data_IF_480547660818
#
_entry.id   IF_480547660818
#
_cell.length_a   1.000
_cell.length_b   1.000
_cell.length_c   1.000
_cell.angle_alpha   90.00
_cell.angle_beta   90.00
_cell.angle_gamma   90.00
#
_symmetry.space_group_name_H-M   'P 1'
#
loop_
_entity.id
_entity.type
_entity.pdbx_description
1 polymer ?
#
# COMPACT_ATOMS: atom_id res chain seq x y z
N UNK A 1 2.27 -20.32 2.88
CA UNK A 1 2.10 -19.18 3.59
C UNK A 1 2.40 -19.82 5.39
N UNK A 2 3.27 -19.43 5.92
CA UNK A 2 3.20 -20.46 7.54
C UNK A 2 3.22 -18.90 8.45
N UNK A 3 1.90 -18.05 9.29
CA UNK A 3 1.50 -17.43 9.37
C UNK A 3 2.46 -17.61 11.04
N UNK A 4 2.60 -18.92 11.94
CA UNK A 4 2.75 -18.71 12.88
C UNK A 4 4.76 -18.15 12.63
N UNK A 5 5.22 -18.68 11.37
CA UNK A 5 6.79 -18.63 11.45
C UNK A 5 6.68 -16.90 10.60
N UNK A 6 6.72 -16.38 9.89
CA UNK A 6 5.98 -14.90 10.35
C UNK A 6 5.89 -14.42 11.37
N UNK A 7 4.95 -14.62 12.06
CA UNK A 7 5.10 -13.83 13.39
C UNK A 7 6.03 -14.26 14.20
N UNK A 8 6.65 -15.34 14.37
CA UNK A 8 7.86 -15.49 15.04
C UNK A 8 8.88 -15.14 14.31
N UNK A 9 9.20 -14.12 13.06
CA UNK A 9 10.36 -13.36 12.75
C UNK A 9 9.95 -11.86 12.58
N UNK A 10 8.93 -11.70 12.70
CA UNK A 10 8.18 -10.34 12.65
C UNK A 10 8.35 -10.16 14.17
N UNK A 11 7.81 -10.42 15.03
CA UNK A 11 7.29 -10.27 16.20
C UNK A 11 8.32 -11.17 17.14
N UNK A 12 8.58 -12.19 17.05
CA UNK A 12 9.21 -12.86 18.27
C UNK A 12 10.89 -12.84 17.91
N UNK A 13 11.35 -14.32 18.11
CA UNK A 13 12.55 -13.92 18.23
C UNK A 13 13.59 -15.20 17.36
N UNK A 14 12.96 -15.14 16.22
CA UNK A 14 13.54 -15.58 14.87
C UNK A 14 15.16 -15.33 14.52
N UNK A 15 14.41 -14.19 14.27
CA UNK A 15 15.64 -12.99 14.25
C UNK A 15 16.69 -13.02 15.05
N UNK A 16 16.92 -13.47 16.56
CA UNK A 16 17.62 -13.12 17.25
C UNK A 16 18.94 -13.92 16.94
N UNK A 17 18.96 -14.95 15.91
CA UNK A 17 19.81 -15.80 15.48
C UNK A 17 19.64 -16.98 14.33
N UNK A 18 20.58 -16.69 13.37
CA UNK A 18 20.19 -17.42 12.05
C UNK A 18 20.17 -18.63 12.27
N UNK A 19 20.29 -19.47 13.46
CA UNK A 19 20.42 -20.81 13.72
C UNK A 19 18.67 -21.41 14.08
N UNK A 20 18.14 -20.44 14.85
CA UNK A 20 16.65 -20.21 15.16
C UNK A 20 16.12 -20.27 14.21
N UNK A 21 16.40 -19.26 13.08
CA UNK A 21 15.24 -19.36 11.71
C UNK A 21 15.42 -20.40 11.19
N UNK A 22 16.65 -21.03 11.18
CA UNK A 22 17.37 -22.16 10.06
C UNK A 22 16.61 -23.49 10.50
N UNK A 23 17.00 -23.78 11.93
CA UNK A 23 15.82 -24.89 12.30
C UNK A 23 14.31 -24.37 12.00
N UNK A 24 13.85 -23.81 11.92
CA UNK A 24 12.71 -23.69 11.84
C UNK A 24 11.46 -23.73 10.85
N UNK A 25 12.47 -23.22 9.69
CA UNK A 25 12.25 -23.31 8.63
C UNK A 25 12.73 -24.62 8.00
N UNK A 26 13.47 -25.42 8.41
CA UNK A 26 13.98 -26.68 8.50
C UNK A 26 13.94 -27.73 9.17
N UNK A 27 13.00 -28.34 9.93
CA UNK A 27 13.46 -28.88 11.40
C UNK A 27 14.72 -30.27 10.94
N UNK A 28 14.72 -30.54 11.38
CA UNK A 28 15.45 -32.05 11.52
C UNK A 28 14.81 -33.12 11.50
N UNK A 29 13.55 -33.63 10.96
CA UNK A 29 12.56 -34.75 10.78
C UNK A 29 13.20 -36.27 11.00
N UNK A 30 12.53 -36.53 11.53
CA UNK A 30 13.02 -37.76 12.83
C UNK A 30 12.38 -38.95 11.83
N UNK A 31 12.83 -39.77 10.73
CA UNK A 31 12.10 -40.71 10.18
C UNK A 31 11.43 -40.42 8.18
N UNK A 32 10.59 -41.32 7.24
CA UNK A 32 10.25 -41.43 6.59
C UNK A 32 9.25 -40.73 6.21
N UNK A 33 8.97 -39.35 7.01
CA UNK A 33 7.97 -38.59 6.38
C UNK A 33 8.07 -37.32 5.37
N UNK A 34 7.47 -38.25 4.48
CA UNK A 34 7.11 -37.08 3.03
C UNK A 34 5.85 -38.58 1.92
N UNK A 35 5.00 -38.71 2.36
CA UNK A 35 4.37 -39.70 1.65
C UNK A 35 4.56 -38.91 -0.21
N UNK A 36 4.64 -37.85 -0.05
CA UNK A 36 4.62 -36.87 -1.68
C UNK A 36 6.15 -36.30 -2.14
N UNK A 37 7.05 -37.06 -1.42
CA UNK A 37 8.18 -36.72 -2.05
C UNK A 37 9.26 -35.30 -1.35
N UNK A 38 8.41 -34.45 -1.39
CA UNK A 38 9.07 -33.00 -1.04
C UNK A 38 7.94 -32.33 -0.05
N UNK A 39 8.20 -31.19 0.96
CA UNK A 39 7.73 -30.62 1.27
C UNK A 39 8.35 -28.72 0.98
N UNK A 40 7.31 -27.65 1.32
CA UNK A 40 7.76 -26.17 0.98
C UNK A 40 7.65 -25.58 2.45
N UNK A 41 8.18 -25.24 3.18
CA UNK A 41 8.67 -24.11 4.05
C UNK A 41 8.32 -22.86 3.47
N UNK A 42 7.34 -21.94 3.53
CA UNK A 42 6.94 -20.35 3.02
C UNK A 42 6.54 -19.43 4.06
N UNK A 43 7.18 -18.30 4.18
CA UNK A 43 6.66 -17.19 4.98
C UNK A 43 6.97 -16.07 4.25
N UNK A 44 6.48 -14.87 4.62
CA UNK A 44 6.67 -13.60 4.45
C UNK A 44 6.15 -12.64 5.44
N UNK A 45 7.06 -11.76 5.13
CA UNK A 45 6.94 -10.10 6.22
C UNK A 45 7.54 -9.33 5.17
N UNK A 46 7.44 -7.94 6.55
CA UNK A 46 7.87 -6.56 6.14
C UNK A 46 9.28 -6.74 5.52
N UNK A 47 9.97 -6.13 4.53
CA UNK A 47 11.18 -5.71 4.38
C UNK A 47 12.29 -5.28 5.40
N UNK A 48 11.02 -3.73 5.97
CA UNK A 48 11.57 -3.70 7.19
C UNK A 48 11.73 -4.02 8.50
N UNK A 49 11.54 -5.68 8.66
CA UNK A 49 11.95 -6.38 9.32
C UNK A 49 13.28 -6.70 10.01
N UNK A 50 14.31 -6.77 8.78
CA UNK A 50 15.48 -7.12 8.64
C UNK A 50 16.22 -5.77 8.39
N UNK A 51 16.88 -5.45 9.56
CA UNK A 51 17.78 -4.34 9.88
C UNK A 51 16.87 -3.06 10.69
N UNK A 52 15.49 -3.30 10.33
CA UNK A 52 14.88 -1.65 10.85
C UNK A 52 14.08 -2.34 11.93
N UNK A 53 13.21 -2.85 11.85
CA UNK A 53 12.10 -3.51 13.14
C UNK A 53 13.52 -4.36 13.80
N UNK A 54 14.15 -5.13 13.17
CA UNK A 54 15.12 -6.25 14.33
C UNK A 54 16.99 -6.12 13.90
N UNK A 55 17.36 -5.03 14.75
CA UNK A 55 18.66 -4.27 14.73
C UNK A 55 19.71 -5.87 14.26
N UNK A 56 20.41 -5.94 12.99
CA UNK A 56 20.85 -6.91 12.58
C UNK A 56 20.09 -7.87 11.81
N UNK A 57 19.00 -7.96 12.24
CA UNK A 57 18.07 -8.74 11.44
C UNK A 57 18.70 -9.45 10.15
N UNK A 58 19.03 -8.82 8.85
CA UNK A 58 19.94 -9.02 7.96
C UNK A 58 20.99 -10.31 8.04
N UNK A 59 21.52 -9.57 9.25
CA UNK A 59 22.36 -11.18 9.34
C UNK A 59 22.14 -12.31 10.26
N UNK A 60 21.43 -12.30 11.16
CA UNK A 60 20.38 -13.16 11.06
C UNK A 60 20.08 -13.80 9.95
N UNK A 61 19.24 -13.46 9.25
CA UNK A 61 18.99 -14.00 7.76
C UNK A 61 19.77 -14.54 6.70
N UNK A 62 21.31 -13.19 6.84
CA UNK A 62 22.41 -14.65 5.82
C UNK A 62 23.12 -15.68 6.78
N UNK A 63 22.90 -15.22 7.90
CA UNK A 63 23.29 -16.78 8.67
C UNK A 63 22.35 -17.86 8.39
N UNK A 64 20.71 -17.77 8.04
CA UNK A 64 20.28 -18.56 7.90
C UNK A 64 20.57 -19.30 6.70
N UNK A 65 20.84 -18.24 5.56
CA UNK A 65 21.16 -18.92 4.10
C UNK A 65 22.36 -19.98 4.37
N UNK A 66 23.39 -19.49 4.82
CA UNK A 66 24.53 -20.13 5.08
C UNK A 66 24.36 -21.08 5.93
N UNK A 67 23.56 -21.56 6.58
CA UNK A 67 23.15 -22.35 6.92
C UNK A 67 22.65 -23.75 6.02
N UNK A 68 20.95 -22.82 5.52
CA UNK A 68 20.49 -23.97 4.31
C UNK A 68 21.23 -24.35 3.51
N UNK A 69 22.17 -23.51 2.87
CA UNK A 69 23.10 -24.04 1.89
C UNK A 69 23.93 -25.17 1.94
N UNK A 70 24.45 -25.59 3.28
CA UNK A 70 25.32 -26.44 3.29
C UNK A 70 24.55 -28.43 3.85
N UNK A 71 22.92 -27.83 3.89
CA UNK A 71 21.91 -28.83 4.21
C UNK A 71 21.85 -29.62 2.28
N UNK A 72 22.17 -30.63 2.52
CA UNK A 72 21.71 -31.40 1.08
C UNK A 72 20.58 -31.87 0.80
N UNK A 73 19.75 -31.53 2.23
CA UNK A 73 18.25 -32.05 1.97
C UNK A 73 17.58 -30.86 2.30
N UNK A 74 17.92 -29.44 1.64
CA UNK A 74 17.06 -27.81 1.90
C UNK A 74 17.71 -27.76 0.41
N UNK A 75 16.67 -26.92 -0.11
CA UNK A 75 16.85 -26.29 -1.44
C UNK A 75 15.99 -25.10 -1.31
N UNK A 76 17.01 -24.01 -1.15
CA UNK A 76 16.53 -22.82 -1.29
C UNK A 76 16.16 -21.64 -2.75
N UNK A 77 15.00 -21.65 -2.97
CA UNK A 77 13.84 -21.12 -4.19
C UNK A 77 13.47 -20.02 -4.23
N UNK A 78 12.89 -19.57 -5.34
CA UNK A 78 11.78 -19.05 -5.38
C UNK A 78 10.12 -20.19 -5.62
N UNK A 79 9.21 -19.42 -5.88
CA UNK A 79 8.34 -20.33 -6.40
C UNK A 79 8.08 -20.95 -7.78
N UNK A 80 8.58 -19.54 -8.49
CA UNK A 80 8.63 -20.07 -9.84
C UNK A 80 9.56 -21.28 -10.00
N UNK A 81 10.57 -20.86 -9.76
CA UNK A 81 11.39 -22.70 -9.87
C UNK A 81 11.04 -23.83 -9.11
N UNK A 82 10.03 -23.73 -8.18
CA UNK A 82 9.74 -24.82 -7.36
C UNK A 82 8.11 -25.23 -8.08
N UNK A 83 7.38 -24.93 -9.01
CA UNK A 83 6.56 -24.97 -9.74
C UNK A 83 6.83 -25.28 -11.05
N UNK A 84 8.21 -25.50 -11.79
CA UNK A 84 8.52 -25.79 -12.71
C UNK A 84 9.05 -26.98 -12.76
N UNK A 85 8.96 -27.13 -11.31
CA UNK A 85 9.50 -28.81 -11.16
C UNK A 85 8.77 -29.71 -10.37
N UNK A 86 7.51 -29.20 -10.45
CA UNK A 86 6.07 -29.55 -9.31
C UNK A 86 4.90 -28.92 -9.57
N UNK A 87 4.52 -29.44 -10.84
CA UNK A 87 3.10 -28.89 -11.13
C UNK A 87 2.00 -28.87 -10.39
N UNK A 88 1.30 -27.86 -9.84
CA UNK A 88 -0.26 -28.09 -8.86
C UNK A 88 -0.85 -29.33 -9.34
N UNK A 89 -1.35 -30.18 -8.98
CA UNK A 89 -2.01 -31.09 -8.47
C UNK A 89 -3.77 -31.09 -7.97
N UNK A 90 -3.58 -29.60 -7.20
CA UNK A 90 -4.93 -29.95 -6.02
C UNK A 90 -5.35 -28.47 -6.33
N UNK A 91 -6.45 -27.76 -6.37
CA UNK A 91 -6.83 -26.48 -6.29
C UNK A 91 -7.30 -26.56 -4.84
N UNK A 92 -6.81 -25.35 -4.47
CA UNK A 92 -7.36 -24.29 -3.35
C UNK A 92 -8.02 -23.43 -3.42
N UNK A 93 -9.03 -23.23 -2.32
CA UNK A 93 -10.28 -21.98 -2.21
C UNK A 93 -10.10 -21.01 -1.63
N UNK A 94 -9.58 -19.84 -1.91
CA UNK A 94 -9.18 -18.81 -0.81
C UNK A 94 -10.66 -17.88 -0.77
N UNK A 95 -10.28 -18.07 1.21
CA UNK A 95 -11.60 -16.90 1.68
C UNK A 95 -11.65 -16.06 1.06
N UNK A 96 -12.53 -14.97 0.76
CA UNK A 96 -12.39 -14.11 -0.37
C UNK A 96 -13.52 -13.18 0.59
N UNK A 97 -13.39 -11.89 0.60
CA UNK A 97 -12.14 -11.52 0.92
C UNK A 97 -11.28 -11.29 2.21
N UNK A 98 -10.08 -12.28 2.48
CA UNK A 98 -9.20 -12.27 2.99
C UNK A 98 -7.95 -10.79 3.50
N UNK A 99 -7.34 -10.89 4.36
CA UNK A 99 -5.73 -10.29 4.35
C UNK A 99 -4.85 -11.36 5.34
N UNK A 100 -3.46 -11.33 5.51
CA UNK A 100 -2.63 -11.84 5.71
C UNK A 100 -2.34 -11.26 7.41
N UNK A 101 -2.74 -9.87 7.50
CA UNK A 101 -2.86 -9.03 8.64
C UNK A 101 -4.20 -8.14 9.17
N UNK A 102 -5.18 -9.24 8.89
CA UNK A 102 -6.80 -8.52 9.75
C UNK A 102 -7.21 -10.13 9.62
N UNK A 103 -7.49 -10.92 10.96
CA UNK A 103 -8.64 -11.82 11.46
C UNK A 103 -9.95 -12.09 10.71
N UNK A 104 -10.58 -10.67 10.35
CA UNK A 104 -11.31 -10.11 10.20
C UNK A 104 -11.65 -10.10 8.29
N UNK A 105 -11.04 -10.57 7.71
CA UNK A 105 -10.75 -10.66 6.03
C UNK A 105 -9.70 -8.93 5.47
N UNK A 106 -10.39 -8.37 5.51
CA UNK A 106 -10.76 -6.63 4.62
C UNK A 106 -10.85 -5.60 5.67
N UNK A 107 -11.08 -5.99 6.48
CA UNK A 107 -12.12 -5.34 7.59
C UNK A 107 -11.18 -3.60 8.31
N UNK A 108 -9.44 -4.01 8.31
CA UNK A 108 -9.16 -3.31 8.97
C UNK A 108 -9.41 -1.88 8.26
N UNK A 109 -9.12 -2.06 6.76
CA UNK A 109 -9.13 -0.38 5.62
C UNK A 109 -10.83 -0.33 5.52
N UNK A 110 -11.60 -0.58 6.64
CA UNK A 110 -12.58 -0.32 6.08
C UNK A 110 -14.45 -0.20 7.28
N UNK A 111 -13.52 -1.04 8.10
CA UNK A 111 -14.77 -0.66 9.16
C UNK A 111 -14.12 -0.48 10.80
N UNK A 112 -14.72 -0.43 11.34
CA UNK A 112 -14.34 -1.22 12.96
C UNK A 112 -14.37 -2.28 13.17
N UNK A 113 -13.79 -2.74 12.98
CA UNK A 113 -13.02 -4.41 12.57
C UNK A 113 -13.02 -5.05 14.06
N UNK A 114 -12.55 -4.24 14.75
CA UNK A 114 -11.46 -4.15 16.54
C UNK A 114 -9.97 -4.44 16.24
N UNK A 115 -9.58 -4.66 15.36
CA UNK A 115 -8.34 -5.19 14.77
C UNK A 115 -7.18 -3.69 15.38
N UNK A 116 -6.92 -3.56 16.64
CA UNK A 116 -6.51 -2.40 17.06
C UNK A 116 -5.39 -2.70 17.58
N UNK A 117 -4.70 -1.68 17.41
CA UNK A 117 -3.21 -1.40 18.20
C UNK A 117 -3.04 -0.81 19.72
N UNK A 118 -3.58 0.04 19.89
CA UNK A 118 -3.83 0.37 21.26
C UNK A 118 -5.90 -0.12 21.96
N UNK A 119 -5.74 -0.64 22.96
CA UNK A 119 -7.01 -0.88 23.15
C UNK A 119 -7.62 0.18 23.78
N UNK A 120 -9.05 0.07 23.55
CA UNK A 120 -9.95 1.57 23.70
C UNK A 120 -10.14 2.28 22.74
N UNK A 121 -9.16 2.28 21.74
CA UNK A 121 -9.46 3.39 20.92
C UNK A 121 -10.86 2.58 19.71
N UNK A 122 -11.36 3.69 18.82
CA UNK A 122 -12.44 3.39 17.94
C UNK A 122 -11.94 3.82 16.01
N UNK A 123 -12.17 2.76 15.30
CA UNK A 123 -11.51 2.56 13.90
C UNK A 123 -13.58 3.54 13.21
N UNK A 124 -14.06 3.36 13.71
CA UNK A 124 -15.23 4.24 13.13
C UNK A 124 -15.14 5.18 11.84
N UNK A 125 -14.08 5.68 12.13
CA UNK A 125 -13.99 6.86 11.01
C UNK A 125 -13.30 6.36 10.05
N UNK A 126 -12.61 4.85 10.07
CA UNK A 126 -11.95 4.19 8.49
C UNK A 126 -13.68 4.90 7.53
N UNK A 127 -14.52 4.36 7.66
CA UNK A 127 -15.36 4.13 6.84
C UNK A 127 -15.97 5.20 6.38
N UNK A 128 -16.25 6.47 7.35
CA UNK A 128 -16.67 8.01 6.58
C UNK A 128 -15.37 8.64 5.74
N UNK A 129 -14.20 8.26 6.26
CA UNK A 129 -12.68 8.53 5.67
C UNK A 129 -13.31 8.14 3.93
N UNK A 130 -13.10 6.59 3.87
CA UNK A 130 -12.93 6.26 2.52
C UNK A 130 -14.11 6.63 1.58
N UNK A 131 -15.41 6.79 2.53
CA UNK A 131 -16.55 7.24 1.74
C UNK A 131 -15.92 9.02 1.73
N UNK A 132 -15.37 9.54 1.84
CA UNK A 132 -14.60 11.03 1.48
C UNK A 132 -13.57 10.89 0.41
N UNK A 133 -12.61 9.86 0.35
CA UNK A 133 -11.94 9.84 -1.03
C UNK A 133 -12.44 9.20 -2.17
N UNK A 134 -13.34 8.09 -2.07
CA UNK A 134 -13.96 7.77 -2.57
C UNK A 134 -14.98 8.24 -3.41
N UNK A 135 -15.68 9.39 -2.62
CA UNK A 135 -16.53 10.60 -3.56
C UNK A 135 -15.52 11.79 -4.51
N UNK A 136 -14.38 11.80 -3.93
CA UNK A 136 -13.21 12.50 -4.54
C UNK A 136 -12.65 12.07 -5.49
N UNK A 137 -12.53 10.84 -5.66
CA UNK A 137 -12.16 9.69 -6.61
C UNK A 137 -12.96 10.05 -8.28
N UNK A 138 -14.60 9.61 -7.64
CA UNK A 138 -15.21 9.76 -8.74
C UNK A 138 -15.77 11.45 -9.21
N UNK A 139 -15.20 12.21 -8.14
CA UNK A 139 -15.54 13.31 -9.43
C UNK A 139 -14.63 14.03 -10.06
N UNK A 140 -13.14 13.31 -9.34
CA UNK A 140 -11.90 13.50 -10.31
C UNK A 140 -11.85 12.67 -11.56
N UNK A 141 -12.25 11.28 -11.81
CA UNK A 141 -12.47 10.43 -12.92
C UNK A 141 -13.47 11.28 -13.67
N UNK A 142 -14.47 11.68 -13.78
CA UNK A 142 -15.80 12.43 -14.64
C UNK A 142 -15.11 13.67 -14.85
N UNK A 143 -13.76 14.20 -14.43
CA UNK A 143 -13.34 15.69 -14.50
C UNK A 143 -12.06 15.27 -15.41
N UNK A 144 -11.40 13.96 -15.40
CA UNK A 144 -10.31 13.52 -15.99
C UNK A 144 -10.90 13.09 -17.44
N UNK A 145 -11.97 12.50 -17.65
CA UNK A 145 -12.83 11.92 -18.70
C UNK A 145 -13.14 13.24 -19.76
N UNK A 146 -13.50 14.16 -18.93
CA UNK A 146 -14.04 15.49 -19.62
C UNK A 146 -12.76 16.38 -20.39
N UNK A 147 -12.07 16.70 -19.33
CA UNK A 147 -11.13 17.14 -20.05
C UNK A 147 -9.77 16.37 -20.60
N UNK A 148 -9.55 15.70 -20.16
CA UNK A 148 -8.30 14.79 -21.03
C UNK A 148 -8.99 14.25 -22.42
N UNK A 149 -9.97 14.57 -22.69
CA UNK A 149 -10.49 14.32 -23.96
C UNK A 149 -10.32 15.53 -25.48
N UNK A 150 -10.22 16.55 -24.52
CA UNK A 150 -9.39 17.70 -25.23
C UNK A 150 -8.09 17.92 -25.55
N UNK A 151 -7.40 16.84 -24.32
CA UNK A 151 -5.73 17.03 -24.23
C UNK A 151 -4.77 15.73 -25.06
N UNK A 152 -5.49 14.56 -24.85
CA UNK A 152 -5.43 13.40 -25.17
C UNK A 152 -5.88 13.12 -26.29
N UNK A 153 -5.45 12.57 -27.56
CA UNK A 153 -6.39 11.60 -28.24
C UNK A 153 -7.55 9.97 -27.87
N UNK A 154 -6.70 9.71 -26.71
CA UNK A 154 -7.42 9.16 -25.49
C UNK A 154 -6.98 9.28 -24.10
N UNK A 155 -8.15 9.89 -23.10
CA UNK A 155 -6.96 10.18 -21.88
C UNK A 155 -6.52 9.13 -21.11
N UNK A 156 -7.27 7.71 -21.12
CA UNK A 156 -7.54 6.78 -20.70
C UNK A 156 -6.15 5.55 -20.73
N UNK A 157 -5.70 5.88 -22.06
CA UNK A 157 -3.83 4.94 -22.31
C UNK A 157 -3.05 6.16 -21.71
N UNK A 158 -3.41 6.98 -22.07
CA UNK A 158 -2.40 8.28 -21.59
C UNK A 158 -1.95 7.73 -20.26
N UNK A 159 -3.24 7.73 -19.49
CA UNK A 159 -3.20 7.80 -17.98
C UNK A 159 -2.37 6.03 -17.42
N UNK A 160 -2.76 5.41 -18.19
CA UNK A 160 -1.84 3.98 -18.26
C UNK A 160 -0.36 3.91 -18.47
N UNK A 161 -0.01 4.46 -19.32
CA UNK A 161 1.03 4.51 -19.87
C UNK A 161 2.02 5.73 -18.92
N UNK A 162 1.75 6.38 -18.55
CA UNK A 162 1.62 7.97 -17.68
C UNK A 162 2.42 6.76 -15.80
N UNK A 163 1.33 5.83 -15.32
CA UNK A 163 1.62 5.25 -14.79
C UNK A 163 3.15 4.34 -14.03
N UNK A 164 3.57 4.16 -15.95
CA UNK A 164 5.01 2.77 -16.01
C UNK A 164 5.98 4.79 -16.10
N UNK A 165 6.45 5.54 -15.95
CA UNK A 165 6.58 6.89 -15.58
C UNK A 165 6.44 8.07 -14.97
N UNK A 166 5.77 7.83 -13.83
CA UNK A 166 5.13 9.09 -13.07
C UNK A 166 5.92 9.62 -11.91
N UNK A 167 7.01 8.80 -11.20
CA UNK A 167 7.85 8.69 -10.57
C UNK A 167 9.72 8.64 -11.19
N UNK A 168 9.79 9.21 -12.42
CA UNK A 168 10.94 9.34 -13.42
C UNK A 168 11.26 10.56 -13.91
N UNK A 169 12.31 10.97 -14.08
CA UNK A 169 12.55 12.20 -14.55
C UNK A 169 11.70 13.19 -15.38
N UNK A 170 11.70 14.31 -15.54
CA UNK A 170 10.74 15.24 -15.72
C UNK A 170 10.85 14.97 -17.62
N UNK A 171 11.90 14.66 -18.03
CA UNK A 171 12.04 14.35 -19.08
C UNK A 171 11.47 13.33 -19.63
N UNK A 172 11.30 12.28 -19.19
CA UNK A 172 10.76 11.10 -19.44
C UNK A 172 9.05 11.23 -19.55
N UNK A 173 8.37 11.74 -18.10
CA UNK A 173 7.31 12.48 -18.12
C UNK A 173 6.65 13.09 -19.23
N UNK A 174 8.00 14.08 -19.59
CA UNK A 174 7.04 15.28 -21.08
C UNK A 174 7.13 13.95 -21.88
N UNK A 175 8.05 13.21 -22.26
CA UNK A 175 8.12 12.30 -23.67
C UNK A 175 6.64 10.99 -23.42
N UNK A 176 6.14 10.91 -22.63
CA UNK A 176 5.42 9.72 -22.33
C UNK A 176 4.26 10.90 -22.74
N UNK A 177 3.86 12.29 -22.15
CA UNK A 177 2.93 13.12 -22.13
C UNK A 177 2.89 13.37 -23.53
N UNK A 178 3.93 13.51 -24.24
CA UNK A 178 3.72 14.17 -25.96
C UNK A 178 3.31 12.75 -26.90
N UNK A 179 4.22 11.98 -26.57
CA UNK A 179 3.19 10.77 -27.24
C UNK A 179 1.49 10.38 -27.66
N UNK A 180 0.54 10.85 -26.27
CA UNK A 180 -0.35 10.52 -26.48
C UNK A 180 -1.09 11.52 -26.47
N UNK A 181 -0.68 13.55 -26.89
CA UNK A 181 -1.10 14.64 -27.09
C UNK A 181 -1.99 14.77 -28.46
N UNK A 182 -3.11 15.39 -28.27
CA UNK A 182 -3.67 15.60 -28.86
C UNK A 182 -3.18 17.22 -29.62
N UNK A 183 -3.36 16.64 -31.15
CA UNK A 183 -2.49 18.16 -31.61
C UNK A 183 -2.79 19.30 -31.15
N UNK A 184 -2.20 20.60 -30.80
CA UNK A 184 -2.50 21.84 -30.38
C UNK A 184 -2.75 21.76 -28.86
N UNK A 185 -3.11 20.64 -28.56
CA UNK A 185 -3.12 20.60 -26.88
C UNK A 185 -1.83 21.23 -26.12
N UNK A 186 -2.64 21.69 -24.91
CA UNK A 186 -1.43 22.51 -24.14
C UNK A 186 -0.59 21.30 -23.35
N UNK A 187 0.88 20.60 -23.15
CA UNK A 187 1.60 19.61 -22.78
C UNK A 187 1.69 20.11 -21.24
N UNK A 188 1.63 21.06 -20.80
CA UNK A 188 1.21 21.41 -19.21
C UNK A 188 0.82 20.91 -18.66
N UNK A 189 -1.11 21.49 -19.15
CA UNK A 189 -1.83 21.17 -18.76
C UNK A 189 -2.01 19.67 -18.76
N UNK A 190 -2.24 19.06 -19.63
CA UNK A 190 -2.00 17.38 -19.63
C UNK A 190 -0.86 16.56 -18.45
N UNK A 191 0.35 17.18 -18.51
CA UNK A 191 1.14 16.94 -17.78
C UNK A 191 0.20 16.85 -16.19
N UNK A 192 -0.34 18.11 -16.12
CA UNK A 192 -0.57 18.86 -14.98
C UNK A 192 -1.83 17.69 -14.38
N UNK A 193 -2.94 16.91 -15.70
CA UNK A 193 -3.98 16.41 -15.49
C UNK A 193 -3.43 14.96 -14.91
N UNK A 194 -2.70 14.66 -15.70
CA UNK A 194 -1.84 13.47 -15.56
C UNK A 194 -1.62 13.12 -13.96
N UNK A 195 -0.40 13.95 -13.38
CA UNK A 195 -0.40 14.16 -11.92
C UNK A 195 -1.08 14.26 -11.26
N UNK A 196 -2.40 14.66 -11.22
CA UNK A 196 -3.62 14.56 -10.70
C UNK A 196 -4.68 13.19 -10.50
N UNK A 197 -4.19 12.26 -11.77
CA UNK A 197 -4.43 11.50 -11.32
C UNK A 197 -3.67 10.51 -10.66
N UNK A 198 -2.40 10.80 -10.76
CA UNK A 198 -1.72 9.68 -10.08
C UNK A 198 -1.58 9.79 -8.47
N UNK A 199 -1.39 11.24 -8.37
CA UNK A 199 -2.04 11.40 -6.73
C UNK A 199 -3.61 10.86 -6.50
N UNK A 200 -4.46 11.10 -6.97
CA UNK A 200 -5.66 10.32 -6.72
C UNK A 200 -5.87 8.70 -6.75
N UNK A 201 -4.95 8.02 -7.08
CA UNK A 201 -4.22 6.98 -6.73
C UNK A 201 -3.89 6.56 -5.72
N UNK A 202 -2.60 7.20 -5.80
CA UNK A 202 -1.61 7.59 -4.56
C UNK A 202 -2.49 7.75 -3.04
N UNK A 203 -3.64 8.61 -2.56
CA UNK A 203 -4.11 8.69 -1.47
C UNK A 203 -4.94 7.44 -1.43
N UNK A 204 -4.84 6.19 -1.77
CA UNK A 204 -5.60 5.35 -1.04
C UNK A 204 -4.68 4.27 -1.05
N UNK A 205 -3.31 4.91 -0.44
CA UNK A 205 -2.78 4.30 0.15
C UNK A 205 -3.28 3.13 1.61
N UNK A 206 -3.02 1.87 1.73
CA UNK A 206 -3.12 0.94 2.47
C UNK A 206 -2.88 1.68 3.99
N UNK A 207 -1.78 2.29 4.15
CA UNK A 207 -1.56 2.68 5.22
C UNK A 207 -2.56 3.85 6.25
N UNK A 208 -3.08 4.52 5.47
CA UNK A 208 -4.04 5.10 6.09
C UNK A 208 -5.05 4.51 6.73
N UNK A 209 -5.51 3.50 6.40
CA UNK A 209 -6.40 3.15 7.31
C UNK A 209 -5.29 1.99 8.64
N UNK A 210 -4.59 1.28 8.43
CA UNK A 210 -3.47 0.59 9.31
C UNK A 210 -3.50 0.78 10.53
N UNK A 211 -3.55 1.70 10.73
CA UNK A 211 -3.38 2.51 12.44
C UNK A 211 -5.00 2.60 12.80
N UNK A 212 -5.08 3.43 13.99
CA UNK A 212 -5.87 3.29 14.87
C UNK A 212 -6.39 4.61 14.73
N UNK A 213 -5.81 6.18 14.12
CA UNK A 213 -6.34 6.95 14.50
C UNK A 213 -6.34 7.78 13.19
N UNK A 214 -7.29 8.64 12.84
CA UNK A 214 -7.59 9.57 11.36
C UNK A 214 -6.37 10.71 11.27
N UNK A 215 -6.01 10.90 12.50
CA UNK A 215 -5.03 11.89 12.67
C UNK A 215 -3.16 11.37 12.47
N UNK A 216 -3.19 9.91 12.67
CA UNK A 216 -1.74 9.54 12.29
C UNK A 216 -1.21 10.28 10.99
N UNK A 217 -0.15 9.92 10.90
CA UNK A 217 0.97 10.22 10.08
C UNK A 217 0.35 10.05 7.99
N UNK A 218 0.28 8.62 8.34
CA UNK A 218 -0.08 7.89 7.14
C UNK A 218 -1.31 8.15 6.84
N UNK A 219 -2.50 8.70 7.50
CA UNK A 219 -3.80 9.45 7.05
C UNK A 219 -3.21 10.52 6.54
N UNK A 220 -2.68 11.26 7.08
CA UNK A 220 -2.40 12.48 7.08
C UNK A 220 -1.66 13.12 5.36
N UNK A 221 -0.58 12.00 5.41
CA UNK A 221 0.42 11.73 3.98
C UNK A 221 -0.59 11.31 2.67
N UNK A 222 -1.86 10.49 2.75
CA UNK A 222 -2.80 10.29 1.58
C UNK A 222 -3.87 11.11 1.96
N UNK A 223 -4.15 12.24 2.98
CA UNK A 223 -4.97 13.55 2.31
C UNK A 223 -3.74 14.51 1.69
N UNK A 224 -2.52 14.90 1.82
CA UNK A 224 -1.72 15.66 1.15
C UNK A 224 -1.62 14.82 -0.44
N UNK A 225 -1.72 14.07 -0.29
CA UNK A 225 -1.91 13.47 -1.88
C UNK A 225 -3.57 13.73 -2.39
N UNK A 226 -4.33 13.38 -1.78
CA UNK A 226 -5.63 14.40 -2.15
C UNK A 226 -5.86 15.68 -2.69
N UNK A 227 -5.24 16.39 -1.44
CA UNK A 227 -4.74 17.86 -1.67
C UNK A 227 -3.68 18.28 -3.05
N UNK A 228 -3.01 17.56 -3.13
CA UNK A 228 -1.59 17.61 -4.18
C UNK A 228 -2.93 17.70 -5.67
N UNK A 229 -3.39 16.62 -5.64
CA UNK A 229 -4.28 16.04 -6.45
C UNK A 229 -5.47 17.41 -7.09
N UNK A 230 -6.61 17.81 -5.95
CA UNK A 230 -7.50 18.49 -5.74
C UNK A 230 -6.68 19.45 -6.87
N UNK A 231 -5.36 20.24 -6.21
CA UNK A 231 -4.76 21.35 -6.50
C UNK A 231 -5.07 21.53 -8.11
N UNK A 232 -3.90 20.10 -8.86
CA UNK A 232 -3.99 20.49 -10.40
C UNK A 232 -5.15 20.00 -10.87
N UNK A 233 -6.10 19.42 -10.57
CA UNK A 233 -7.44 19.89 -11.03
C UNK A 233 -8.11 20.77 -11.47
N UNK A 234 -7.48 21.84 -10.37
CA UNK A 234 -7.88 23.45 -10.88
C UNK A 234 -8.95 23.79 -10.38
N UNK A 235 -9.92 22.93 -9.46
CA UNK A 235 -11.70 22.62 -8.99
C UNK A 235 -11.57 23.02 -7.31
N UNK A 236 -11.56 24.02 -6.86
CA UNK A 236 -11.91 24.20 -5.94
C UNK A 236 -13.18 23.80 -4.87
N UNK A 237 -14.17 23.48 -5.65
CA UNK A 237 -15.51 22.31 -5.65
C UNK A 237 -14.73 21.76 -4.77
N UNK A 238 -14.44 20.81 -5.49
CA UNK A 238 -13.64 19.49 -4.73
C UNK A 238 -12.98 19.40 -3.75
N UNK A 239 -12.31 20.87 -3.52
CA UNK A 239 -11.76 20.91 -1.97
C UNK A 239 -12.76 21.08 -1.17
N UNK A 240 -13.84 21.97 -0.83
CA UNK A 240 -15.40 22.16 -0.66
C UNK A 240 -16.21 20.78 -0.22
N UNK A 241 -16.00 20.13 -1.24
CA UNK A 241 -16.95 18.78 -0.85
C UNK A 241 -16.32 17.49 -0.26
N UNK A 242 -15.02 18.02 -0.44
CA UNK A 242 -13.74 16.80 0.31
C UNK A 242 -13.79 16.78 1.90
N UNK A 243 -13.78 18.08 2.05
CA UNK A 243 -13.95 18.74 3.56
C UNK A 243 -14.91 18.39 4.31
N UNK A 244 -16.36 18.79 3.59
CA UNK A 244 -17.65 18.71 4.26
C UNK A 244 -17.79 16.97 4.97
N UNK A 245 -17.47 16.12 3.84
CA UNK A 245 -17.58 14.52 4.06
C UNK A 245 -16.28 14.40 5.38
N UNK A 246 -15.07 14.78 5.30
CA UNK A 246 -14.17 14.66 6.02
C UNK A 246 -14.88 14.92 7.48
N UNK A 247 -15.22 15.59 7.84
CA UNK A 247 -16.06 16.03 9.27
C UNK A 247 -16.99 14.85 9.96
N UNK A 248 -16.78 13.58 9.19
CA UNK A 248 -17.74 12.38 9.83
C UNK A 248 -16.70 11.34 10.26
N UNK A 249 -15.34 12.04 9.84
CA UNK A 249 -14.37 11.60 10.65
C UNK A 249 -13.05 11.51 11.81
N UNK A 250 -14.10 11.45 12.92
CA UNK A 250 -13.84 11.64 14.34
C UNK A 250 -12.34 11.06 14.71
N UNK A 251 -11.55 11.69 15.06
CA UNK A 251 -9.92 11.01 15.78
C UNK A 251 -10.68 10.55 17.10
N UNK A 252 -10.00 9.50 17.46
CA UNK A 252 -9.64 8.96 18.85
C UNK A 252 -9.27 10.13 20.20
N UNK A 253 -7.99 11.33 19.53
CA UNK A 253 -7.82 12.01 20.72
C UNK A 253 -8.99 13.18 20.30
N UNK A 254 -9.34 13.57 21.40
CA UNK A 254 -10.61 14.64 21.55
C UNK A 254 -9.96 16.44 20.60
N UNK A 255 -8.66 15.99 20.96
CA UNK A 255 -7.84 17.39 20.97
C UNK A 255 -7.72 18.09 19.49
N UNK A 256 -7.79 16.50 18.55
CA UNK A 256 -7.21 17.14 16.90
C UNK A 256 -8.51 16.85 16.66
N UNK A 257 -9.64 16.52 16.98
CA UNK A 257 -11.28 16.51 16.70
C UNK A 257 -11.50 15.48 15.32
N UNK A 258 -11.87 16.25 14.25
CA UNK A 258 -12.05 15.20 13.07
C UNK A 258 -11.10 15.04 11.31
N UNK A 259 -11.39 14.56 10.72
CA UNK A 259 -10.42 14.38 9.67
C UNK A 259 -10.72 16.04 9.09
N UNK A 260 -11.30 16.54 9.50
CA UNK A 260 -11.65 18.18 8.21
C UNK A 260 -10.97 18.87 8.90
N UNK A 261 -10.60 18.96 10.52
CA UNK A 261 -10.18 19.95 11.27
C UNK A 261 -8.47 19.52 11.10
N UNK A 262 -8.08 18.34 10.93
CA UNK A 262 -6.87 17.57 10.77
C UNK A 262 -6.51 18.04 9.31
N UNK A 263 -7.12 18.02 8.01
CA UNK A 263 -6.75 17.99 6.74
C UNK A 263 -6.51 19.84 6.80
N UNK A 264 -7.32 20.45 7.20
CA UNK A 264 -7.09 22.33 7.10
C UNK A 264 -5.77 22.34 8.18
N UNK A 265 -5.67 21.92 9.38
CA UNK A 265 -4.40 22.43 10.22
C UNK A 265 -3.25 22.16 9.67
N UNK A 266 -3.03 20.67 9.14
CA UNK A 266 -1.82 19.93 8.50
C UNK A 266 -1.44 19.96 7.78
N UNK A 267 -2.18 19.72 6.41
CA UNK A 267 -2.11 19.54 4.95
C UNK A 267 -2.20 21.20 4.46
N UNK A 268 -3.52 21.95 4.72
CA UNK A 268 -3.80 22.71 4.28
C UNK A 268 -2.22 24.39 4.81
N UNK A 269 -2.45 24.23 6.26
CA UNK A 269 -1.55 25.66 6.41
C UNK A 269 0.17 24.79 6.02
N UNK A 270 0.29 23.49 5.58
CA UNK A 270 1.60 23.62 5.38
C UNK A 270 1.78 23.46 3.73
N UNK A 271 0.73 23.87 3.37
CA UNK A 271 0.84 24.14 1.74
C UNK A 271 2.33 25.15 1.84
N UNK A 272 3.00 25.29 0.50
CA UNK A 272 3.26 26.65 0.02
C UNK A 272 2.25 27.78 -0.37
N UNK A 273 1.95 28.99 0.11
CA UNK A 273 1.72 29.76 -0.64
C UNK A 273 1.84 29.73 -1.88
N UNK A 274 0.98 29.46 -3.32
CA UNK A 274 1.23 29.93 -4.23
C UNK A 274 2.01 31.19 -4.47
N UNK A 275 2.91 31.72 -4.86
CA UNK A 275 3.12 33.39 -5.20
C UNK A 275 2.41 34.20 -6.25
N UNK A 276 1.44 34.61 -6.04
CA UNK A 276 0.50 35.42 -6.75
C UNK A 276 1.18 35.80 -7.49
#
# INVERSE_FOLDING_TARGET
YDGVLAAGVAFGRLLERGDLLARALAPEVAGDAADDGFSLASLATDGETFGHHHKFGEMALARTFAILAQRADVRVENFASVLARHAPTHDALVVEPSSWSCAHGVERWRSDCGDRIVPGTSQAWRRPLRAALNWLAREMDARFAAEGATLFADPWPALEAFGGVATWLDTERRACVRAHLAPGANENRALELLDAMWARFGMFGSCAWFFDDVAGHETVLMLWLAAYAIERMRDGTLERGLRDRLAAATSNDPAEGDAERVYRSRVLAARPRSAA
#
